data_IF_469242196640
#
_entry.id   IF_469242196640
#
_cell.length_a   1.000
_cell.length_b   1.000
_cell.length_c   1.000
_cell.angle_alpha   90.00
_cell.angle_beta   90.00
_cell.angle_gamma   90.00
#
_symmetry.space_group_name_H-M   'P 1'
#
loop_
_entity.id
_entity.type
_entity.pdbx_description
1 polymer ?
#
# COMPACT_ATOMS: atom_id res chain seq x y z
N UNK A 1 5.27 -11.81 -26.56
CA UNK A 1 4.20 -10.91 -26.43
C UNK A 1 3.22 -11.64 -25.84
N UNK A 2 2.40 -12.45 -26.91
CA UNK A 2 0.90 -12.68 -26.19
C UNK A 2 1.15 -13.15 -24.58
N UNK A 3 2.04 -14.13 -24.63
CA UNK A 3 2.48 -14.53 -23.09
C UNK A 3 1.83 -13.98 -22.04
N UNK A 4 2.53 -12.83 -22.33
CA UNK A 4 2.50 -11.65 -21.29
C UNK A 4 1.08 -10.98 -21.15
N UNK A 5 0.46 -10.47 -22.26
CA UNK A 5 -1.07 -10.42 -22.33
C UNK A 5 -1.93 -11.08 -21.41
N UNK A 6 -1.51 -12.23 -21.58
CA UNK A 6 -2.73 -13.72 -21.00
C UNK A 6 -2.53 -13.24 -19.71
N UNK A 7 -1.10 -13.68 -19.17
CA UNK A 7 -0.84 -13.68 -17.70
C UNK A 7 -1.63 -12.08 -16.90
N UNK A 8 -0.80 -10.80 -17.53
CA UNK A 8 -1.27 -9.25 -17.02
C UNK A 8 -3.28 -9.39 -17.00
N UNK A 9 -3.88 -9.94 -18.12
CA UNK A 9 -5.28 -10.13 -18.47
C UNK A 9 -5.82 -10.88 -16.95
N UNK A 10 -4.81 -12.26 -16.75
CA UNK A 10 -5.37 -13.27 -15.93
C UNK A 10 -5.29 -12.16 -14.49
N UNK A 11 -4.17 -11.57 -14.08
CA UNK A 11 -3.86 -10.97 -13.07
C UNK A 11 -4.77 -9.76 -12.71
N UNK A 12 -5.41 -8.46 -13.62
CA UNK A 12 -6.14 -7.77 -13.97
C UNK A 12 -7.60 -8.44 -12.98
N UNK A 13 -8.26 -9.50 -14.09
CA UNK A 13 -9.12 -10.58 -13.24
C UNK A 13 -9.41 -10.67 -11.74
N UNK A 14 -7.97 -11.27 -11.33
CA UNK A 14 -8.06 -11.44 -10.26
C UNK A 14 -8.10 -10.46 -9.32
N UNK A 15 -7.37 -9.24 -9.77
CA UNK A 15 -7.40 -7.90 -8.71
C UNK A 15 -9.33 -7.71 -8.28
N UNK A 16 -10.01 -8.40 -9.12
CA UNK A 16 -11.54 -8.50 -8.47
C UNK A 16 -12.05 -8.99 -7.24
N UNK A 17 -11.89 -9.79 -7.69
CA UNK A 17 -11.99 -10.78 -5.97
C UNK A 17 -11.38 -10.01 -4.52
N UNK A 18 -9.84 -9.89 -5.16
CA UNK A 18 -9.19 -8.99 -4.22
C UNK A 18 -9.39 -7.79 -3.85
N UNK A 19 -9.95 -6.79 -4.87
CA UNK A 19 -10.56 -5.63 -3.74
C UNK A 19 -11.97 -5.72 -3.40
N UNK A 20 -12.96 -6.72 -3.69
CA UNK A 20 -14.09 -6.81 -3.07
C UNK A 20 -13.59 -7.50 -1.33
N UNK A 21 -12.29 -8.94 -1.20
CA UNK A 21 -12.04 -9.17 -0.06
C UNK A 21 -11.45 -7.50 0.69
N UNK A 22 -10.34 -7.06 0.14
CA UNK A 22 -10.39 -5.85 0.91
C UNK A 22 -11.10 -5.04 1.22
N UNK A 23 -12.32 -4.84 0.55
CA UNK A 23 -13.08 -3.76 0.99
C UNK A 23 -14.27 -4.55 2.12
N UNK A 24 -14.37 -6.22 2.47
CA UNK A 24 -14.71 -7.11 3.19
C UNK A 24 -14.30 -6.74 4.49
N UNK A 25 -12.84 -6.67 4.57
CA UNK A 25 -11.68 -6.85 5.71
C UNK A 25 -11.86 -5.20 6.34
N UNK A 26 -11.55 -4.43 5.25
CA UNK A 26 -11.70 -2.84 5.76
C UNK A 26 -13.08 -2.68 6.51
N UNK A 27 -14.26 -3.43 6.57
CA UNK A 27 -15.54 -3.27 6.48
C UNK A 27 -15.65 -3.55 8.08
N UNK A 28 -14.88 -5.25 8.13
CA UNK A 28 -14.95 -5.65 9.43
C UNK A 28 -14.20 -4.96 10.59
N UNK A 29 -12.97 -4.59 10.07
CA UNK A 29 -11.68 -3.87 10.77
C UNK A 29 -12.42 -2.92 11.63
N UNK A 30 -13.10 -1.95 10.77
CA UNK A 30 -13.84 -0.82 10.90
C UNK A 30 -14.94 -0.12 11.65
N UNK A 31 -15.98 -1.49 11.27
CA UNK A 31 -17.36 -1.19 11.73
C UNK A 31 -17.84 -2.35 12.40
N UNK A 32 -16.90 -3.40 12.25
CA UNK A 32 -17.41 -4.45 12.77
C UNK A 32 -16.91 -5.35 14.24
N UNK A 33 -15.89 -4.64 14.32
CA UNK A 33 -15.47 -4.40 15.78
C UNK A 33 -15.34 -3.19 16.05
N UNK A 34 -14.49 -2.96 17.67
CA UNK A 34 -14.51 -1.76 18.07
C UNK A 34 -12.90 -1.33 17.38
N UNK A 35 -13.60 -0.13 16.89
CA UNK A 35 -12.84 1.07 15.70
C UNK A 35 -12.30 2.36 16.65
N UNK A 36 -12.95 2.03 18.11
CA UNK A 36 -11.92 2.94 18.72
C UNK A 36 -10.39 2.53 19.17
N UNK A 37 -10.61 0.96 19.04
CA UNK A 37 -9.53 -0.08 19.00
C UNK A 37 -8.17 0.84 17.85
N UNK A 38 -7.09 1.30 18.39
CA UNK A 38 -6.90 2.37 16.96
C UNK A 38 -5.53 1.51 16.07
N UNK A 39 -5.35 -0.06 16.82
CA UNK A 39 -4.90 -1.16 15.85
C UNK A 39 -6.00 -1.71 14.52
N UNK A 40 -7.12 -1.77 14.85
CA UNK A 40 -8.46 -1.82 13.98
C UNK A 40 -8.31 -0.96 13.15
N UNK A 41 -8.38 0.24 13.96
CA UNK A 41 -8.41 1.61 12.95
C UNK A 41 -7.56 2.10 11.50
N UNK A 42 -6.34 1.63 11.89
CA UNK A 42 -4.98 1.63 11.18
C UNK A 42 -5.37 0.35 10.03
N UNK A 43 -5.12 -0.48 10.64
CA UNK A 43 -5.46 -1.67 9.92
C UNK A 43 -6.29 -1.51 9.07
N UNK A 44 -7.81 -1.62 8.97
CA UNK A 44 -8.69 -1.36 8.54
C UNK A 44 -8.80 -0.26 7.02
N UNK A 45 -8.02 0.95 7.94
CA UNK A 45 -7.57 2.09 6.72
C UNK A 45 -6.71 1.51 5.83
N UNK A 46 -5.61 0.92 6.31
CA UNK A 46 -4.78 0.26 5.20
C UNK A 46 -5.51 -0.29 4.44
N UNK A 47 -6.20 -1.78 4.84
CA UNK A 47 -6.76 -2.28 3.68
C UNK A 47 -8.07 -1.65 2.96
N UNK A 48 -8.44 -0.43 3.36
CA UNK A 48 -9.57 0.19 2.61
C UNK A 48 -9.24 0.80 1.50
N UNK A 49 -7.53 1.75 1.43
CA UNK A 49 -6.93 2.08 0.68
C UNK A 49 -6.09 1.04 -0.41
N UNK A 50 -5.77 -0.08 0.05
CA UNK A 50 -5.47 -1.17 -0.78
C UNK A 50 -6.99 -1.47 -1.68
N UNK A 51 -7.79 -1.62 -1.17
CA UNK A 51 -9.22 -1.92 -1.65
C UNK A 51 -9.71 -0.84 -2.91
N UNK A 52 -9.52 0.62 -2.44
CA UNK A 52 -9.42 1.57 -3.08
C UNK A 52 -7.99 1.55 -4.41
N UNK A 53 -7.20 1.26 -4.13
CA UNK A 53 -5.72 1.43 -5.10
C UNK A 53 -6.21 0.28 -5.78
N UNK A 54 -6.60 -1.42 -5.71
CA UNK A 54 -6.96 -1.75 -6.73
C UNK A 54 -8.32 -1.39 -7.58
N UNK A 55 -9.08 -0.89 -7.09
CA UNK A 55 -10.55 -0.59 -7.45
C UNK A 55 -9.70 0.61 -8.95
N UNK A 56 -8.91 1.78 -8.56
CA UNK A 56 -8.84 2.55 -9.34
C UNK A 56 -8.03 1.66 -10.55
N UNK A 57 -6.62 0.83 -10.42
CA UNK A 57 -6.55 0.01 -11.13
C UNK A 57 -7.41 -0.22 -11.72
N UNK A 58 -8.36 -1.21 -11.78
CA UNK A 58 -9.16 -2.01 -12.71
C UNK A 58 -9.92 -0.53 -13.19
N UNK A 59 -10.20 0.36 -13.04
CA UNK A 59 -10.70 1.52 -13.32
C UNK A 59 -10.16 2.15 -14.80
N UNK A 60 -9.10 1.72 -14.67
CA UNK A 60 -8.08 2.79 -15.28
C UNK A 60 -8.01 1.49 -16.68
N UNK A 61 -8.38 0.57 -16.41
CA UNK A 61 -8.35 -0.36 -17.71
C UNK A 61 -9.89 -0.53 -18.08
N UNK A 62 -10.85 0.12 -17.47
CA UNK A 62 -12.30 -0.22 -17.98
C UNK A 62 -12.23 1.12 -18.93
N UNK A 63 -12.56 1.25 -20.26
CA UNK A 63 -12.24 2.68 -21.04
C UNK A 63 -13.74 3.85 -20.74
N UNK A 64 -14.38 3.66 -20.02
CA UNK A 64 -16.10 3.78 -20.08
C UNK A 64 -16.05 4.84 -18.78
N UNK A 65 -15.18 5.09 -18.48
CA UNK A 65 -15.68 5.78 -16.76
C UNK A 65 -15.32 7.77 -17.20
N UNK A 66 -16.02 8.76 -16.57
CA UNK A 66 -15.73 10.35 -17.16
C UNK A 66 -14.67 10.44 -16.44
N UNK A 67 -14.13 10.22 -15.66
CA UNK A 67 -12.40 10.29 -15.35
C UNK A 67 -10.80 9.85 -16.17
N UNK A 68 -10.39 10.54 -16.60
CA UNK A 68 -9.35 10.24 -17.17
C UNK A 68 -8.29 9.44 -17.00
N UNK A 69 -7.59 9.00 -17.60
CA UNK A 69 -6.38 7.59 -17.21
C UNK A 69 -5.19 8.43 -16.66
N UNK A 70 -5.01 9.55 -16.85
CA UNK A 70 -4.22 10.26 -16.17
C UNK A 70 -4.46 10.77 -14.18
N UNK A 71 -5.69 10.60 -14.22
CA UNK A 71 -6.39 11.07 -12.83
C UNK A 71 -6.45 9.62 -11.99
N UNK A 72 -6.84 8.64 -13.19
CA UNK A 72 -6.69 7.44 -12.17
C UNK A 72 -5.40 6.46 -11.87
N UNK A 73 -4.35 7.23 -12.73
CA UNK A 73 -3.12 6.66 -12.78
C UNK A 73 -2.43 7.53 -11.42
N UNK A 74 -3.04 9.04 -10.93
CA UNK A 74 -2.37 9.49 -9.87
C UNK A 74 -2.80 9.23 -9.11
N UNK A 75 -4.66 9.18 -9.15
CA UNK A 75 -4.89 8.18 -7.94
C UNK A 75 -4.04 6.94 -7.24
N UNK A 76 -3.73 5.83 -8.45
CA UNK A 76 -3.09 4.99 -7.67
C UNK A 76 -2.18 5.42 -6.76
N UNK A 77 -1.08 6.10 -7.13
CA UNK A 77 0.03 6.35 -6.37
C UNK A 77 -0.46 6.84 -5.11
N UNK A 78 -1.47 8.09 -5.12
CA UNK A 78 -2.08 8.61 -3.58
C UNK A 78 -2.10 7.27 -2.69
N UNK A 79 -3.15 6.14 -3.07
CA UNK A 79 -3.79 5.18 -2.52
C UNK A 79 -3.01 4.45 -2.54
N UNK A 80 -1.79 3.88 -2.63
CA UNK A 80 -0.22 3.55 -2.84
C UNK A 80 0.02 4.24 -1.08
N UNK A 81 0.58 5.24 -1.38
CA UNK A 81 0.92 6.18 -0.16
C UNK A 81 0.17 6.26 1.30
N UNK A 82 -0.87 6.15 0.78
CA UNK A 82 -1.20 6.26 2.01
C UNK A 82 -1.98 4.21 2.76
N UNK A 83 -1.58 3.44 2.11
CA UNK A 83 -1.70 2.11 2.41
C UNK A 83 -0.40 2.14 3.47
N UNK A 84 0.56 2.79 3.22
CA UNK A 84 1.93 2.77 4.01
C UNK A 84 1.81 3.38 4.70
N UNK A 85 1.17 4.39 4.86
CA UNK A 85 0.91 5.96 5.76
C UNK A 85 0.21 5.01 6.87
N UNK A 86 -1.04 4.50 6.45
CA UNK A 86 -1.63 3.48 7.54
C UNK A 86 -0.78 2.42 8.27
N UNK A 87 -0.51 1.48 7.59
CA UNK A 87 0.59 0.89 7.95
C UNK A 87 1.60 1.48 8.97
N UNK A 88 2.41 2.60 8.90
CA UNK A 88 3.47 2.90 9.32
C UNK A 88 2.67 3.98 10.88
N UNK A 89 1.56 4.47 10.96
CA UNK A 89 0.90 4.70 12.20
C UNK A 89 0.47 3.19 12.52
N UNK A 90 -0.04 2.31 12.60
CA UNK A 90 -0.52 0.67 13.03
C UNK A 90 1.05 -0.01 13.73
N UNK A 91 2.43 0.55 12.88
CA UNK A 91 3.28 -0.04 13.88
C UNK A 91 3.89 0.96 14.90
N UNK A 92 3.41 1.97 14.96
CA UNK A 92 3.64 2.98 16.47
C UNK A 92 2.37 2.79 17.45
N UNK A 93 1.39 2.26 16.80
CA UNK A 93 0.43 1.89 18.08
C UNK A 93 -0.17 0.13 18.77
N UNK A 94 1.03 -0.63 17.50
CA UNK A 94 0.77 -2.04 17.88
C UNK A 94 2.52 -2.70 18.24
N UNK A 95 2.26 -3.75 19.39
CA UNK A 95 1.68 -3.60 20.74
C UNK A 95 1.90 -2.80 21.65
N UNK A 96 1.01 -2.51 21.97
CA UNK A 96 0.56 -1.67 23.26
C UNK A 96 1.05 -1.67 24.44
N UNK A 97 1.77 -1.56 25.43
CA UNK A 97 1.72 -0.09 25.80
C UNK A 97 3.03 0.82 25.53
N UNK A 98 3.63 1.11 24.80
CA UNK A 98 4.78 2.00 24.73
C UNK A 98 4.25 3.14 24.15
N UNK A 99 4.35 4.29 25.46
CA UNK A 99 3.64 5.48 25.27
C UNK A 99 3.28 6.15 23.55
N UNK A 100 1.92 6.59 23.63
CA UNK A 100 1.80 7.02 22.20
C UNK A 100 2.37 8.52 22.18
N UNK A 101 3.28 8.54 21.09
CA UNK A 101 3.74 9.76 20.69
C UNK A 101 2.62 10.45 19.52
N UNK A 102 1.74 11.04 19.92
CA UNK A 102 0.65 11.89 19.55
C UNK A 102 1.49 12.65 18.58
N UNK A 103 2.58 13.22 19.12
CA UNK A 103 3.30 14.62 18.08
C UNK A 103 3.71 13.97 16.48
N UNK A 104 4.68 12.77 16.62
CA UNK A 104 5.10 12.21 15.33
C UNK A 104 3.88 11.48 14.58
N UNK A 105 2.77 11.10 15.42
CA UNK A 105 1.62 10.35 13.99
C UNK A 105 0.63 11.83 13.61
N UNK A 106 0.59 12.71 14.68
CA UNK A 106 0.23 14.25 13.91
C UNK A 106 0.94 14.73 13.21
N UNK A 107 2.38 14.59 13.06
CA UNK A 107 3.41 15.08 12.15
C UNK A 107 3.39 14.33 10.53
N UNK A 108 3.27 12.75 10.97
CA UNK A 108 2.85 12.36 10.00
C UNK A 108 2.15 12.40 8.69
N UNK A 109 0.84 12.49 9.59
CA UNK A 109 -0.50 13.13 9.10
C UNK A 109 -0.32 14.04 8.08
N UNK A 110 0.34 15.26 8.50
CA UNK A 110 0.52 16.58 7.89
C UNK A 110 1.56 16.27 6.46
N UNK A 111 2.67 15.83 7.11
CA UNK A 111 3.64 15.73 5.99
C UNK A 111 2.98 14.54 4.32
N UNK A 112 2.31 13.68 4.84
CA UNK A 112 1.18 12.73 4.05
C UNK A 112 0.75 13.44 3.19
N UNK A 113 -0.27 14.58 3.94
CA UNK A 113 -1.20 15.23 3.43
C UNK A 113 -0.27 16.41 2.15
N UNK A 114 0.79 16.44 2.64
CA UNK A 114 1.22 17.49 1.96
C UNK A 114 2.22 17.25 0.54
N UNK A 115 2.52 15.92 0.80
CA UNK A 115 2.73 14.99 -0.50
C UNK A 115 1.51 14.69 -1.33
N UNK A 116 0.54 13.75 -0.64
CA UNK A 116 -0.61 14.18 -1.14
C UNK A 116 -1.20 14.95 -2.01
N UNK A 117 -0.92 16.24 -1.63
CA UNK A 117 -1.21 17.62 -2.68
C UNK A 117 -0.20 17.90 -3.61
N UNK A 118 0.63 17.90 -2.97
CA UNK A 118 1.83 17.55 -4.68
C UNK A 118 1.56 16.88 -6.06
N UNK A 119 0.83 15.70 -5.85
CA UNK A 119 0.22 15.16 -6.82
C UNK A 119 -0.53 15.57 -7.75
N UNK A 120 -1.50 16.64 -6.75
CA UNK A 120 -2.33 17.99 -7.69
C UNK A 120 -1.17 18.73 -8.53
N UNK A 121 -0.28 18.70 -8.66
CA UNK A 121 0.67 19.16 -9.65
C UNK A 121 0.91 18.80 -10.80
N UNK A 122 0.12 19.60 -12.11
CA UNK A 122 0.70 18.79 -13.19
C UNK A 122 2.24 18.16 -13.69
N UNK A 123 2.13 17.64 -13.99
CA UNK A 123 3.14 16.89 -14.95
C UNK A 123 4.87 16.76 -13.76
N UNK A 124 3.96 16.71 -12.30
CA UNK A 124 5.00 16.86 -11.38
C UNK A 124 5.62 15.64 -10.88
N UNK A 125 4.78 14.51 -11.22
CA UNK A 125 4.90 13.04 -11.33
C UNK A 125 5.05 12.39 -12.32
N UNK A 126 3.68 12.38 -13.03
CA UNK A 126 3.51 11.68 -14.44
C UNK A 126 3.34 12.84 -15.21
N UNK A 127 3.95 12.66 -16.53
CA UNK A 127 4.35 13.09 -17.44
C UNK A 127 2.76 13.25 -18.50
N UNK A 128 2.64 12.12 -19.12
CA UNK A 128 1.78 11.49 -19.62
C UNK A 128 1.51 9.74 -19.42
N UNK A 129 0.21 9.30 -19.78
CA UNK A 129 -0.46 7.69 -19.92
C UNK A 129 -1.27 7.41 -21.07
N UNK A 130 -0.65 6.64 -21.68
CA UNK A 130 -1.56 5.50 -22.45
C UNK A 130 -1.75 4.57 -22.09
N UNK A 131 -3.02 3.98 -22.30
CA UNK A 131 -3.81 2.71 -22.11
C UNK A 131 -3.30 2.21 -23.10
N UNK A 132 -2.57 0.94 -23.26
CA UNK A 132 -2.58 -0.08 -24.48
C UNK A 132 -2.86 -1.28 -23.76
N UNK A 133 -4.07 -1.92 -23.95
CA UNK A 133 -4.50 -3.13 -23.05
C UNK A 133 -3.77 -4.10 -23.43
N UNK A 134 -3.19 -5.02 -22.49
CA UNK A 134 -3.16 -5.06 -21.01
C UNK A 134 -2.16 -4.59 -20.49
N UNK A 135 -1.66 -3.54 -20.96
CA UNK A 135 -0.39 -2.51 -20.55
C UNK A 135 -0.77 -1.23 -20.19
N UNK A 136 -0.75 -0.70 -18.70
CA UNK A 136 -0.67 0.37 -19.21
C UNK A 136 0.92 1.24 -18.99
N UNK A 137 0.78 2.38 -20.00
CA UNK A 137 2.85 2.98 -20.19
C UNK A 137 2.24 4.62 -19.39
N UNK A 138 3.31 4.91 -18.68
CA UNK A 138 3.07 5.68 -17.59
C UNK A 138 4.48 6.48 -18.20
N UNK A 139 4.49 7.74 -18.70
CA UNK A 139 5.84 8.87 -18.49
C UNK A 139 5.87 9.27 -17.76
N UNK A 140 7.01 9.04 -16.61
CA UNK A 140 7.38 9.34 -15.12
C UNK A 140 8.28 10.73 -15.20
N UNK A 141 7.94 11.66 -14.66
CA UNK A 141 8.67 12.57 -14.19
C UNK A 141 9.77 12.33 -13.18
N UNK A 142 11.21 12.10 -13.27
CA UNK A 142 12.21 11.57 -12.57
C UNK A 142 12.30 12.51 -10.98
N UNK A 143 12.17 13.82 -11.32
CA UNK A 143 12.20 14.44 -9.94
C UNK A 143 11.11 14.14 -9.26
N UNK A 144 10.17 13.91 -9.29
CA UNK A 144 8.51 13.81 -8.83
C UNK A 144 8.55 11.98 -8.13
N UNK A 145 9.11 11.23 -9.12
CA UNK A 145 9.47 9.76 -8.95
C UNK A 145 10.47 9.69 -7.73
N UNK A 146 11.47 10.25 -7.61
CA UNK A 146 12.55 10.12 -7.05
C UNK A 146 12.09 10.54 -5.39
N UNK A 147 11.54 11.94 -5.14
CA UNK A 147 10.57 12.24 -4.05
C UNK A 147 9.95 11.23 -3.36
N UNK A 148 9.05 10.82 -4.19
CA UNK A 148 7.98 9.92 -3.81
C UNK A 148 8.69 8.84 -3.48
N UNK A 149 9.96 8.07 -3.97
CA UNK A 149 10.50 7.07 -3.71
C UNK A 149 11.50 7.27 -2.52
N UNK A 150 11.60 8.70 -2.21
CA UNK A 150 12.71 8.46 -0.84
C UNK A 150 11.39 8.59 0.44
N UNK A 151 10.38 9.61 0.10
CA UNK A 151 9.56 9.52 0.81
C UNK A 151 8.86 7.86 1.42
N UNK A 152 8.89 7.48 0.19
CA UNK A 152 8.45 5.89 0.52
C UNK A 152 9.20 5.04 1.47
N UNK A 153 10.62 5.03 0.95
CA UNK A 153 12.08 4.83 1.94
C UNK A 153 11.99 4.75 3.14
N UNK A 154 11.43 6.02 3.58
CA UNK A 154 11.16 6.96 5.02
C UNK A 154 10.43 6.26 5.85
N UNK A 155 9.15 6.23 5.21
CA UNK A 155 8.19 5.85 6.01
C UNK A 155 8.16 4.10 5.79
N UNK A 156 8.84 3.23 5.11
CA UNK A 156 9.51 2.05 5.43
C UNK A 156 10.40 1.98 6.37
N UNK A 157 11.37 2.87 6.29
CA UNK A 157 12.44 2.79 7.52
C UNK A 157 11.62 3.01 9.14
N UNK A 158 10.66 4.05 9.23
CA UNK A 158 10.22 4.42 10.23
C UNK A 158 9.51 2.95 10.80
N UNK A 159 8.53 2.16 9.99
CA UNK A 159 7.69 1.32 10.21
C UNK A 159 8.54 0.12 10.92
N UNK A 160 9.77 -0.13 9.98
CA UNK A 160 10.44 -1.56 10.47
C UNK A 160 11.25 -1.08 11.78
N UNK A 161 11.80 0.26 11.79
CA UNK A 161 12.17 0.61 13.21
C UNK A 161 11.49 0.64 14.51
N UNK A 162 10.50 0.80 14.44
CA UNK A 162 9.68 0.56 15.48
C UNK A 162 9.31 -0.79 15.65
N UNK A 163 8.83 -1.92 14.82
CA UNK A 163 8.39 -2.73 14.96
C UNK A 163 9.97 -3.70 15.81
N UNK A 164 11.09 -3.23 15.09
CA UNK A 164 12.16 -4.15 15.52
C UNK A 164 12.26 -3.73 17.05
N UNK A 165 12.46 -2.57 17.62
CA UNK A 165 12.15 -1.93 18.59
C UNK A 165 11.53 -2.83 19.73
N UNK A 166 10.01 -2.74 19.16
CA UNK A 166 9.49 -3.25 19.86
C UNK A 166 9.16 -5.22 20.05
N UNK A 167 10.05 -5.55 19.25
CA UNK A 167 10.42 -7.02 18.87
C UNK A 167 11.56 -7.26 19.68
N UNK A 168 12.82 -6.44 19.94
CA UNK A 168 13.49 -6.58 20.87
C UNK A 168 13.00 -5.87 22.28
N UNK A 169 12.06 -4.94 22.70
CA UNK A 169 11.17 -5.07 24.40
C UNK A 169 9.82 -5.61 24.62
N UNK A 170 9.81 -6.72 23.39
CA UNK A 170 7.85 -7.70 24.01
C UNK A 170 8.74 -9.52 24.12
N UNK A 171 7.93 -10.08 25.08
CA UNK A 171 8.22 -11.35 25.36
C UNK A 171 7.37 -12.07 24.63
N UNK A 172 6.89 -13.52 25.02
CA UNK A 172 6.24 -14.41 24.51
C UNK A 172 5.45 -14.40 23.10
N UNK A 173 4.30 -14.41 22.93
CA UNK A 173 3.86 -14.21 22.10
C UNK A 173 3.55 -13.31 21.18
N UNK A 174 3.63 -11.77 21.73
CA UNK A 174 3.52 -10.90 21.24
C UNK A 174 4.88 -11.02 20.29
N UNK A 175 6.28 -11.00 20.60
CA UNK A 175 7.33 -11.10 20.26
C UNK A 175 7.47 -12.32 19.14
N UNK A 176 6.75 -13.23 19.23
CA UNK A 176 6.47 -14.00 18.03
C UNK A 176 5.69 -13.61 16.87
N UNK A 177 4.23 -12.56 17.40
CA UNK A 177 3.85 -11.73 16.40
C UNK A 177 4.53 -10.81 15.68
N UNK A 178 4.76 -10.19 16.22
CA UNK A 178 6.13 -8.85 15.51
C UNK A 178 7.20 -9.51 14.65
N UNK A 179 7.56 -10.70 15.16
CA UNK A 179 8.50 -11.20 14.12
C UNK A 179 8.36 -11.86 12.83
N UNK A 180 6.40 -12.51 12.95
CA UNK A 180 6.01 -12.64 11.73
C UNK A 180 5.41 -11.43 10.97
N UNK A 181 5.14 -10.64 11.61
CA UNK A 181 4.35 -9.16 11.03
C UNK A 181 5.71 -8.70 10.35
N UNK A 182 6.92 -8.65 11.02
CA UNK A 182 8.02 -8.38 10.00
C UNK A 182 8.79 -8.73 8.80
N UNK A 183 8.46 -10.55 9.12
CA UNK A 183 9.13 -11.16 8.16
C UNK A 183 8.13 -10.81 6.59
N UNK A 184 6.58 -10.58 6.83
CA UNK A 184 5.47 -10.63 6.21
C UNK A 184 5.51 -9.30 5.64
N UNK A 185 5.81 -7.88 6.31
CA UNK A 185 5.77 -7.03 5.55
C UNK A 185 7.25 -6.65 4.88
N UNK A 186 8.43 -7.10 5.30
CA UNK A 186 9.98 -7.32 4.49
C UNK A 186 9.67 -7.74 2.89
N UNK A 187 8.67 -8.72 2.74
CA UNK A 187 8.27 -9.45 1.62
C UNK A 187 7.32 -8.42 0.90
N UNK A 188 6.65 -7.90 1.05
CA UNK A 188 5.68 -6.59 0.63
C UNK A 188 6.78 -5.75 0.49
N UNK A 189 7.73 -4.88 1.22
CA UNK A 189 8.50 -3.93 0.96
C UNK A 189 9.15 -4.02 -0.12
N UNK A 190 10.32 -5.24 -0.51
CA UNK A 190 11.22 -5.23 -1.24
C UNK A 190 10.84 -5.84 -2.58
N UNK A 191 9.56 -6.15 -2.35
CA UNK A 191 8.90 -6.53 -4.04
C UNK A 191 8.44 -4.99 -4.58
N UNK A 192 8.13 -4.52 -4.16
CA UNK A 192 7.55 -2.45 -4.31
C UNK A 192 9.06 -1.89 -4.69
N UNK A 193 9.91 -2.34 -4.22
CA UNK A 193 11.21 -1.60 -4.12
C UNK A 193 11.73 -1.97 -5.43
N UNK A 194 12.15 -3.45 -5.43
CA UNK A 194 12.67 -4.37 -7.19
C UNK A 194 11.22 -3.60 -7.88
N UNK A 195 9.88 -3.54 -7.56
CA UNK A 195 9.13 -3.24 -8.86
C UNK A 195 9.17 -1.89 -9.55
N UNK A 196 9.59 -0.61 -8.35
CA UNK A 196 9.46 0.46 -8.29
C UNK A 196 11.36 0.80 -9.44
N UNK A 197 12.30 0.36 -9.12
CA UNK A 197 13.33 0.75 -9.64
C UNK A 197 13.35 -0.50 -10.49
N UNK A 198 12.33 -1.16 -11.49
CA UNK A 198 12.44 -2.22 -12.31
C UNK A 198 11.86 -0.89 -13.39
N UNK A 199 10.84 -0.48 -13.10
CA UNK A 199 10.02 0.76 -13.82
C UNK A 199 10.78 1.64 -13.99
N UNK A 200 11.71 2.23 -13.44
CA UNK A 200 12.54 3.44 -13.50
C UNK A 200 13.55 2.93 -14.63
N UNK A 201 14.29 2.23 -14.46
CA UNK A 201 15.76 1.69 -15.18
C UNK A 201 15.27 0.55 -16.44
N UNK A 202 14.47 -0.10 -16.56
CA UNK A 202 14.68 -0.80 -17.34
C UNK A 202 13.42 -1.05 -18.09
N UNK A 203 11.42 -0.63 -17.86
CA UNK A 203 10.70 -1.81 -18.37
C UNK A 203 9.59 -0.13 -18.39
N UNK A 204 9.11 -0.18 -19.45
CA UNK A 204 7.55 0.98 -19.55
C UNK A 204 7.04 0.70 -19.81
N UNK A 205 6.43 -0.30 -18.62
CA UNK A 205 4.81 -1.05 -18.19
C UNK A 205 5.16 -0.63 -17.26
N UNK A 206 3.41 -0.52 -16.49
CA UNK A 206 3.32 -0.43 -15.47
C UNK A 206 3.42 -1.95 -15.01
N UNK A 207 3.62 -2.15 -13.91
CA UNK A 207 3.75 -3.62 -12.48
C UNK A 207 2.86 -3.33 -11.33
N UNK A 208 2.08 -2.52 -11.20
CA UNK A 208 1.05 -2.56 -10.18
C UNK A 208 0.11 -3.24 -10.37
N UNK A 209 -0.44 -3.51 -10.85
CA UNK A 209 -1.34 -4.80 -11.06
C UNK A 209 -0.78 -6.19 -10.11
N UNK A 210 0.64 -6.33 -10.68
CA UNK A 210 1.41 -7.39 -9.82
C UNK A 210 1.61 -7.19 -7.97
N UNK A 211 2.09 -5.75 -7.84
CA UNK A 211 1.99 -5.14 -6.82
C UNK A 211 0.93 -5.39 -5.77
N UNK A 212 -0.24 -5.09 -6.15
CA UNK A 212 -1.33 -5.85 -5.54
C UNK A 212 -1.38 -7.22 -4.78
N UNK A 213 -1.07 -7.94 -5.59
CA UNK A 213 -1.26 -9.11 -4.88
C UNK A 213 -0.28 -9.42 -4.00
N UNK A 214 0.89 -9.23 -3.65
CA UNK A 214 2.25 -9.21 -2.92
C UNK A 214 1.60 -8.25 -1.75
N UNK A 215 0.66 -6.82 -1.94
CA UNK A 215 0.36 -6.15 -0.72
C UNK A 215 -0.84 -6.75 -0.13
N UNK A 216 -1.72 -6.83 -0.93
CA UNK A 216 -2.74 -8.04 -0.43
C UNK A 216 -2.42 -9.28 0.36
N UNK A 217 -1.56 -10.11 0.01
CA UNK A 217 -0.80 -11.14 0.58
C UNK A 217 -0.11 -10.90 1.75
N UNK A 218 0.11 -9.91 2.22
CA UNK A 218 0.82 -9.17 3.21
C UNK A 218 -0.31 -8.86 4.33
N UNK A 219 -1.19 -8.08 3.87
CA UNK A 219 -2.25 -7.87 4.68
C UNK A 219 -2.63 -8.76 5.50
N UNK A 220 -3.20 -9.75 4.50
CA UNK A 220 -4.25 -11.48 4.68
C UNK A 220 -3.25 -12.07 6.05
N UNK A 221 -1.80 -12.04 5.38
CA UNK A 221 -0.68 -12.98 6.38
C UNK A 221 -0.97 -12.19 7.90
N UNK A 222 -0.74 -10.61 8.14
CA UNK A 222 -0.80 -10.07 9.16
C UNK A 222 -2.59 -10.15 9.69
N UNK A 223 -3.26 -10.41 9.23
CA UNK A 223 -4.31 -10.12 9.39
C UNK A 223 -4.89 -11.72 10.46
N UNK A 224 -4.56 -12.89 9.54
CA UNK A 224 -4.27 -14.08 10.05
C UNK A 224 -3.44 -14.50 11.45
N UNK A 225 -2.42 -13.91 11.43
CA UNK A 225 -1.62 -13.55 12.73
C UNK A 225 -2.41 -12.43 14.23
N UNK A 226 -3.07 -11.60 13.47
CA UNK A 226 -3.44 -10.79 14.88
C UNK A 226 -4.76 -11.30 15.26
N UNK A 227 -5.41 -11.95 14.51
CA UNK A 227 -6.86 -12.61 14.56
C UNK A 227 -7.26 -14.15 14.36
N UNK A 228 -5.95 -14.88 14.28
CA UNK A 228 -6.61 -16.17 14.51
C UNK A 228 -6.72 -16.45 15.72
N UNK A 229 -7.98 -17.51 15.89
CA UNK A 229 -8.32 -18.09 17.86
C UNK A 229 -7.27 -19.02 18.37
N UNK A 230 -6.24 -19.56 17.12
CA UNK A 230 -5.20 -20.61 17.49
C UNK A 230 -4.42 -20.23 18.64
N UNK A 231 -4.17 -19.21 19.24
CA UNK A 231 -3.19 -18.95 20.58
C UNK A 231 -3.53 -18.12 21.58
#
# INVERSE_FOLDING_TARGET
MEILKIIFTTILILDIPLAIASFIFAYILLFRRDWKNPIYFNFGMATLFLGLWILVTILTYIQNLFLSTYFLATLSFIFGLWILHYFAIFTYKYPYPFKKDSNIIFLLYIITSLFTLSFLIPNFYIINVELRFPFLYEELNLIGLTLFNIYFVILSILSFKNLIYKYLNSTGLHRVQIKKIIIGTAVGVIANIIFSLSSYYFIPYDFTIIGILFTFGVLMYIYSIMFSSNY
#
